data_IF_771495251483
#
_entry.id   IF_771495251483
#
_cell.length_a   1.000
_cell.length_b   1.000
_cell.length_c   1.000
_cell.angle_alpha   90.00
_cell.angle_beta   90.00
_cell.angle_gamma   90.00
#
_symmetry.space_group_name_H-M   'P 1'
#
loop_
_entity.id
_entity.type
_entity.pdbx_description
1 polymer ?
#
# COMPACT_ATOMS: atom_id res chain seq x y z
N UNK A 1 5.32 -28.79 17.40
CA UNK A 1 6.42 -28.18 16.18
C UNK A 1 5.79 -27.11 15.98
N UNK A 2 6.58 -25.92 16.14
CA UNK A 2 5.89 -24.77 15.57
C UNK A 2 5.96 -24.29 14.29
N UNK A 3 4.32 -23.76 13.76
CA UNK A 3 4.65 -23.82 12.37
C UNK A 3 5.41 -22.75 11.62
N UNK A 4 5.64 -23.05 10.30
CA UNK A 4 6.12 -22.00 9.63
C UNK A 4 5.51 -20.52 9.25
N UNK A 5 5.70 -19.29 9.47
CA UNK A 5 5.54 -18.63 9.03
C UNK A 5 6.03 -17.34 8.39
N UNK A 6 7.06 -17.93 7.84
CA UNK A 6 7.80 -16.72 7.04
C UNK A 6 7.79 -17.10 5.30
N UNK A 7 7.84 -16.09 4.37
CA UNK A 7 7.02 -16.06 3.53
C UNK A 7 8.50 -15.38 2.40
N UNK A 8 8.36 -14.87 1.16
CA UNK A 8 9.21 -14.43 0.15
C UNK A 8 8.37 -13.23 -0.41
N UNK A 9 8.98 -11.98 -0.83
CA UNK A 9 8.49 -11.05 -1.76
C UNK A 9 9.40 -11.32 -2.62
N UNK A 10 9.35 -11.22 -3.72
CA UNK A 10 10.52 -11.78 -4.96
C UNK A 10 11.46 -12.10 -3.79
N UNK A 11 12.64 -11.59 -3.70
CA UNK A 11 13.86 -12.24 -3.08
C UNK A 11 14.40 -12.05 -1.92
N UNK A 12 13.27 -10.94 -1.59
CA UNK A 12 13.36 -10.55 -0.13
C UNK A 12 12.46 -11.67 1.06
N UNK A 13 12.93 -12.15 1.90
CA UNK A 13 12.58 -12.80 3.16
C UNK A 13 12.05 -12.13 4.19
N UNK A 14 10.45 -12.30 4.22
CA UNK A 14 10.27 -12.02 5.29
C UNK A 14 10.10 -13.37 6.72
N UNK A 15 10.30 -12.81 7.84
CA UNK A 15 9.93 -13.52 8.93
C UNK A 15 8.84 -14.36 9.51
N UNK A 16 7.65 -13.63 8.95
CA UNK A 16 6.33 -13.39 9.18
C UNK A 16 5.53 -12.77 7.83
N UNK A 17 4.28 -13.25 7.60
CA UNK A 17 3.80 -12.37 6.51
C UNK A 17 3.19 -11.07 6.75
N UNK A 18 3.20 -10.46 7.95
CA UNK A 18 2.70 -9.62 8.58
C UNK A 18 3.15 -7.91 8.53
N UNK A 19 3.05 -7.34 7.53
CA UNK A 19 3.65 -6.01 7.21
C UNK A 19 2.77 -4.89 8.03
N UNK A 20 2.69 -3.43 7.50
CA UNK A 20 2.40 -2.35 8.25
C UNK A 20 1.98 -1.62 6.73
N UNK A 21 0.89 -1.03 6.38
CA UNK A 21 0.02 -0.24 5.57
C UNK A 21 0.87 1.25 5.54
N UNK A 22 1.37 1.75 4.19
CA UNK A 22 1.81 3.21 3.90
C UNK A 22 0.44 4.29 4.93
N UNK A 23 1.04 5.29 4.99
CA UNK A 23 -0.32 6.07 5.96
C UNK A 23 -1.21 5.77 6.89
N UNK A 24 -0.82 4.78 7.60
CA UNK A 24 -1.24 4.34 8.94
C UNK A 24 -0.27 3.97 9.61
N UNK A 25 0.72 4.20 9.21
CA UNK A 25 1.97 3.47 10.70
C UNK A 25 3.05 4.60 10.17
N UNK A 26 2.70 5.67 10.22
CA UNK A 26 3.77 6.60 9.94
C UNK A 26 4.93 6.44 9.40
N UNK A 27 6.16 7.10 10.28
CA UNK A 27 7.50 6.70 9.80
C UNK A 27 8.28 5.17 11.21
N UNK A 28 7.25 5.08 12.17
CA UNK A 28 7.00 3.70 13.00
C UNK A 28 7.55 4.36 14.31
N UNK A 29 7.68 5.86 14.47
CA UNK A 29 8.21 5.98 15.36
C UNK A 29 7.24 6.11 16.45
N UNK A 30 5.68 6.36 16.17
CA UNK A 30 4.84 6.95 16.76
C UNK A 30 4.11 5.52 17.51
N UNK A 31 4.90 4.24 16.73
CA UNK A 31 4.20 2.66 16.98
C UNK A 31 5.29 2.56 18.28
N UNK A 32 6.69 2.91 18.66
CA UNK A 32 7.56 2.00 19.45
C UNK A 32 7.04 2.06 20.94
N UNK A 33 6.35 2.70 21.53
CA UNK A 33 5.75 2.74 22.70
C UNK A 33 5.00 1.36 23.13
N UNK A 34 3.75 0.70 21.94
CA UNK A 34 2.84 0.30 21.91
C UNK A 34 3.66 -1.05 21.40
N UNK A 35 4.45 -1.60 20.63
CA UNK A 35 4.72 -2.56 20.16
C UNK A 35 6.70 -2.47 19.70
N UNK A 36 6.84 -4.10 20.63
CA UNK A 36 8.35 -4.26 19.46
C UNK A 36 7.74 -4.73 18.18
N UNK A 37 8.37 -3.45 17.50
CA UNK A 37 8.68 -3.35 15.68
C UNK A 37 9.03 -4.69 15.26
N UNK A 38 10.12 -5.01 15.78
CA UNK A 38 11.17 -6.23 15.53
C UNK A 38 10.44 -7.54 15.44
N UNK A 39 9.16 -7.36 16.42
CA UNK A 39 8.09 -8.63 15.57
C UNK A 39 7.42 -8.47 14.19
N UNK A 40 7.36 -7.29 13.17
CA UNK A 40 6.78 -7.14 12.02
C UNK A 40 7.60 -8.22 10.84
N UNK A 41 7.03 -8.41 9.76
CA UNK A 41 7.70 -8.75 9.26
C UNK A 41 8.32 -7.84 7.82
N UNK A 42 7.80 -6.41 8.00
CA UNK A 42 8.39 -5.53 7.26
C UNK A 42 7.69 -4.19 7.68
N UNK A 43 8.16 -3.21 7.44
CA UNK A 43 7.70 -1.53 7.84
C UNK A 43 7.40 -1.18 6.03
N UNK A 44 5.83 -0.96 5.89
CA UNK A 44 6.15 0.46 4.81
C UNK A 44 5.79 1.82 5.38
N UNK A 45 6.62 2.80 4.84
CA UNK A 45 6.42 3.99 5.66
C UNK A 45 5.53 4.44 5.20
N UNK A 46 5.37 5.43 5.56
CA UNK A 46 4.86 6.61 5.40
C UNK A 46 5.12 7.02 3.42
N UNK A 47 4.08 7.47 2.65
CA UNK A 47 4.41 7.87 0.87
C UNK A 47 5.34 9.13 1.19
N UNK A 48 6.50 9.10 0.82
CA UNK A 48 7.28 10.82 0.48
C UNK A 48 7.09 10.75 -1.37
N UNK A 49 7.45 12.07 -1.22
CA UNK A 49 7.49 13.04 -2.84
C UNK A 49 9.05 13.40 -2.69
N UNK A 50 8.98 13.69 -3.98
CA UNK A 50 10.40 14.67 -4.04
C UNK A 50 10.21 15.30 -3.21
N UNK A 51 9.80 16.44 -3.04
CA UNK A 51 9.57 17.69 -2.27
C UNK A 51 8.23 17.14 -1.06
N UNK A 52 8.62 18.52 0.09
CA UNK A 52 8.04 18.20 0.69
C UNK A 52 5.93 18.51 0.15
N UNK A 53 4.93 18.04 0.97
CA UNK A 53 3.54 18.07 0.47
C UNK A 53 3.12 18.44 1.61
N UNK A 54 1.74 19.51 2.22
CA UNK A 54 1.15 19.83 2.85
C UNK A 54 -0.02 18.99 3.16
N UNK A 55 -0.16 17.93 2.07
CA UNK A 55 -1.79 17.40 1.79
C UNK A 55 -3.37 18.58 1.90
N UNK A 56 -3.83 17.69 2.02
CA UNK A 56 -5.55 18.70 1.42
C UNK A 56 -5.62 19.44 2.87
N UNK A 57 -6.53 20.68 2.80
CA UNK A 57 -7.28 21.18 4.09
C UNK A 57 -7.86 20.30 4.82
N UNK A 58 -8.12 20.51 6.09
CA UNK A 58 -8.77 20.03 7.14
C UNK A 58 -10.18 20.39 6.87
N UNK A 59 -11.44 19.86 7.47
CA UNK A 59 -11.00 18.22 8.04
C UNK A 59 -10.79 17.22 6.84
N UNK A 60 -9.70 16.42 7.29
CA UNK A 60 -9.78 15.33 6.31
C UNK A 60 -9.92 14.06 6.51
N UNK A 61 -10.81 13.84 7.51
CA UNK A 61 -10.88 11.97 7.98
C UNK A 61 -12.46 12.68 8.55
N UNK A 62 -12.91 11.60 8.36
CA UNK A 62 -13.97 11.05 9.31
C UNK A 62 -14.65 9.62 9.46
N UNK A 63 -15.04 9.29 10.58
CA UNK A 63 -15.47 7.98 10.81
C UNK A 63 -17.34 7.38 9.73
N UNK A 64 -17.09 6.36 9.40
CA UNK A 64 -18.09 5.86 8.91
C UNK A 64 -18.74 4.66 9.82
N UNK A 65 -19.90 3.93 9.62
CA UNK A 65 -20.59 2.60 10.77
C UNK A 65 -19.55 1.58 10.33
N UNK A 66 -18.86 1.70 9.70
CA UNK A 66 -17.69 0.03 9.26
C UNK A 66 -16.03 0.32 8.82
N UNK A 67 -15.73 1.83 9.50
CA UNK A 67 -14.49 2.49 9.04
C UNK A 67 -14.29 3.91 8.69
N UNK A 68 -13.50 4.31 7.97
CA UNK A 68 -13.24 5.59 8.51
C UNK A 68 -13.08 6.32 6.70
N UNK A 69 -13.59 7.18 6.65
CA UNK A 69 -13.33 7.87 5.22
C UNK A 69 -11.78 8.95 5.43
N UNK A 70 -10.74 9.03 4.91
CA UNK A 70 -9.63 10.06 4.13
C UNK A 70 -9.63 10.79 3.30
N UNK A 71 -8.83 11.76 3.13
CA UNK A 71 -8.46 12.44 2.47
C UNK A 71 -7.27 13.57 2.63
N UNK A 72 -5.92 12.70 3.16
CA UNK A 72 -4.78 13.21 3.35
C UNK A 72 -4.02 14.65 2.61
N UNK A 73 -4.21 13.56 1.11
CA UNK A 73 -3.85 14.37 0.03
C UNK A 73 -1.69 14.15 0.15
N UNK A 74 -1.36 12.58 0.74
CA UNK A 74 -0.16 12.79 0.78
C UNK A 74 0.76 13.79 1.49
N UNK A 75 0.38 14.43 2.81
CA UNK A 75 1.50 15.17 3.12
C UNK A 75 2.60 14.35 3.99
N UNK A 76 3.61 14.75 3.44
CA UNK A 76 4.96 14.19 3.82
C UNK A 76 6.03 15.29 3.67
N UNK A 77 7.40 15.14 4.56
CA UNK A 77 8.28 16.04 4.24
C UNK A 77 9.54 16.44 3.30
N UNK A 78 8.66 14.99 2.43
CA UNK A 78 10.00 15.44 1.26
C UNK A 78 11.06 14.25 1.17
N UNK A 79 11.98 13.84 0.10
CA UNK A 79 12.76 13.13 0.33
C UNK A 79 13.81 13.23 1.24
N UNK A 80 14.38 15.00 1.36
CA UNK A 80 15.62 15.43 1.76
C UNK A 80 15.13 15.29 3.50
N UNK A 81 14.64 15.86 4.26
CA UNK A 81 13.70 15.41 5.69
C UNK A 81 13.55 14.34 5.66
N UNK A 82 12.37 13.33 4.89
CA UNK A 82 12.92 11.92 5.20
C UNK A 82 14.28 11.16 5.43
N UNK A 83 15.37 11.56 4.79
CA UNK A 83 16.98 10.95 4.86
C UNK A 83 18.09 11.30 5.58
N UNK A 84 17.33 12.39 6.13
CA UNK A 84 18.08 13.27 7.14
C UNK A 84 17.28 13.25 8.97
N UNK A 85 16.08 12.87 8.47
CA UNK A 85 15.39 13.12 10.05
C UNK A 85 14.62 11.65 10.48
N UNK A 86 14.21 11.04 9.30
CA UNK A 86 13.33 9.45 9.56
C UNK A 86 13.92 8.54 9.06
N UNK A 87 14.89 8.47 7.98
CA UNK A 87 15.50 7.00 7.59
C UNK A 87 16.21 5.83 8.92
N UNK A 88 17.06 7.56 9.78
CA UNK A 88 17.95 6.60 10.30
C UNK A 88 17.81 6.00 11.89
N UNK A 89 16.13 6.30 12.01
CA UNK A 89 15.23 5.82 12.88
C UNK A 89 15.03 4.43 12.79
N UNK A 90 14.81 4.50 11.75
CA UNK A 90 13.91 3.37 10.73
C UNK A 90 14.65 2.29 10.30
N UNK A 91 16.27 2.46 10.60
CA UNK A 91 17.31 1.89 10.24
C UNK A 91 17.85 0.85 11.27
N UNK A 92 17.48 1.40 12.95
CA UNK A 92 17.73 0.87 14.34
C UNK A 92 16.93 -0.28 14.67
N UNK A 93 15.50 -0.20 14.21
CA UNK A 93 14.59 -1.58 14.06
C UNK A 93 15.22 -2.73 13.38
N UNK A 94 15.55 -3.02 12.83
CA UNK A 94 16.31 -3.79 11.95
C UNK A 94 15.29 -5.11 11.73
N UNK A 95 14.10 -4.83 10.94
CA UNK A 95 13.40 -5.39 9.83
C UNK A 95 13.40 -4.66 8.72
N UNK A 96 13.08 -5.71 7.48
CA UNK A 96 12.72 -4.61 5.96
C UNK A 96 12.07 -3.63 6.04
N UNK A 97 12.71 -2.66 5.45
CA UNK A 97 12.19 -1.13 5.17
C UNK A 97 11.89 -1.05 4.00
N UNK A 98 10.41 -1.45 3.39
CA UNK A 98 9.87 -0.66 2.25
C UNK A 98 9.58 0.36 2.04
N UNK A 99 10.15 1.80 1.23
CA UNK A 99 9.74 3.35 1.06
C UNK A 99 8.85 3.19 -0.04
N UNK A 100 7.66 3.78 0.43
CA UNK A 100 6.24 4.24 -0.39
C UNK A 100 6.77 5.36 -1.21
N UNK A 101 6.63 5.48 -2.24
CA UNK A 101 7.02 6.74 -2.83
C UNK A 101 5.40 7.00 -3.94
N UNK A 102 5.72 8.25 -3.81
CA UNK A 102 4.88 8.62 -4.76
C UNK A 102 5.36 10.20 -5.66
N UNK A 103 4.31 10.39 -6.64
CA UNK A 103 4.46 11.82 -7.58
C UNK A 103 2.86 12.18 -7.25
N UNK A 104 3.00 13.81 -7.33
CA UNK A 104 1.63 15.00 -7.00
C UNK A 104 1.50 15.31 -9.09
N UNK A 105 2.46 15.67 -9.38
CA UNK A 105 2.16 15.96 -11.12
C UNK A 105 3.24 15.85 -11.91
N UNK A 106 4.03 14.80 -11.72
CA UNK A 106 5.54 14.56 -12.52
C UNK A 106 5.75 13.07 -12.03
N UNK A 107 5.44 11.89 -13.05
CA UNK A 107 5.66 11.30 -13.34
C UNK A 107 7.11 10.76 -13.64
N UNK A 108 8.20 11.26 -13.51
CA UNK A 108 9.66 11.39 -13.63
C UNK A 108 9.92 11.60 -12.39
N UNK A 109 9.35 11.33 -11.31
CA UNK A 109 9.73 11.69 -9.99
C UNK A 109 9.59 10.32 -9.23
N UNK A 110 9.13 9.49 -9.48
CA UNK A 110 8.99 8.18 -9.08
C UNK A 110 10.66 7.66 -9.92
N UNK A 111 11.33 7.48 -10.93
CA UNK A 111 12.62 7.55 -11.60
C UNK A 111 13.41 8.40 -10.56
N UNK A 112 13.63 9.29 -10.32
CA UNK A 112 14.02 10.20 -9.39
C UNK A 112 14.31 10.03 -7.76
N UNK A 113 13.19 9.21 -7.57
CA UNK A 113 13.13 8.84 -6.38
C UNK A 113 13.94 7.65 -6.04
N UNK A 114 13.72 6.87 -6.87
CA UNK A 114 13.82 5.61 -7.17
C UNK A 114 15.28 5.20 -7.02
N UNK A 115 16.52 6.14 -7.89
CA UNK A 115 17.52 6.59 -8.10
C UNK A 115 18.46 7.31 -6.64
N UNK A 116 17.45 7.69 -6.00
CA UNK A 116 18.54 8.24 -4.91
C UNK A 116 17.94 6.80 -3.70
N UNK A 117 16.63 6.16 -3.63
CA UNK A 117 16.56 5.26 -2.80
C UNK A 117 17.33 4.55 -2.87
N UNK A 118 17.76 4.05 -4.59
CA UNK A 118 18.26 2.48 -4.38
C UNK A 118 19.84 2.66 -3.93
N UNK A 119 20.82 3.44 -4.48
CA UNK A 119 21.94 3.49 -3.25
C UNK A 119 22.46 3.69 -1.86
N UNK A 120 21.08 3.73 -1.02
CA UNK A 120 20.75 3.13 0.49
C UNK A 120 20.53 1.70 0.55
N UNK A 121 21.68 1.23 1.19
CA UNK A 121 21.58 -0.07 1.21
C UNK A 121 20.44 -0.81 2.23
N UNK A 122 20.18 0.30 3.19
CA UNK A 122 19.21 -0.59 4.23
C UNK A 122 17.78 -0.77 3.64
N UNK A 123 17.58 0.14 2.41
CA UNK A 123 15.95 0.32 1.94
C UNK A 123 16.17 -1.13 1.01
N UNK A 124 14.90 -1.67 1.84
CA UNK A 124 14.83 -3.19 1.26
C UNK A 124 14.21 -3.14 -0.17
N UNK A 125 13.38 -2.47 -0.35
CA UNK A 125 12.58 -2.40 -1.56
C UNK A 125 11.67 -0.57 -1.58
N UNK A 126 10.81 -0.79 -2.71
CA UNK A 126 10.24 0.50 -2.53
C UNK A 126 8.67 0.03 -3.18
N UNK A 127 7.44 0.62 -2.48
CA UNK A 127 6.11 0.61 -2.82
C UNK A 127 6.28 2.13 -3.59
N UNK A 128 5.72 1.12 -4.97
CA UNK A 128 5.31 2.76 -5.75
C UNK A 128 3.46 2.86 -5.31
N UNK A 129 3.05 3.66 -5.02
CA UNK A 129 2.25 4.44 -4.94
C UNK A 129 1.52 4.82 -5.57
N UNK A 130 0.95 4.50 -6.83
CA UNK A 130 0.18 4.91 -7.86
C UNK A 130 -1.33 5.30 -7.99
N UNK A 131 -2.11 4.74 -6.77
CA UNK A 131 -3.33 4.66 -6.36
C UNK A 131 -4.16 5.38 -5.67
N UNK A 132 -3.37 6.41 -5.33
CA UNK A 132 -3.78 7.60 -4.26
C UNK A 132 -5.24 8.63 -4.55
N UNK A 133 -6.56 7.74 -4.54
CA UNK A 133 -7.51 9.12 -4.63
C UNK A 133 -7.64 9.89 -4.31
N UNK A 134 -6.63 10.89 -3.43
CA UNK A 134 -7.08 11.98 -2.45
C UNK A 134 -6.05 13.34 -3.76
N UNK A 135 -5.25 13.08 -4.53
CA UNK A 135 -4.54 13.93 -5.28
C UNK A 135 -5.65 14.78 -6.22
N UNK A 136 -6.13 16.11 -5.62
CA UNK A 136 -6.42 16.88 -6.94
C UNK A 136 -5.60 17.96 -7.59
N UNK A 137 -4.84 17.12 -8.59
CA UNK A 137 -4.45 17.95 -9.69
C UNK A 137 -4.51 19.66 -9.61
N UNK A 138 -4.26 20.72 -10.37
CA UNK A 138 -4.72 21.71 -10.58
C UNK A 138 -5.96 21.74 -11.63
N UNK A 139 -7.25 22.37 -11.15
CA UNK A 139 -7.88 22.66 -11.70
C UNK A 139 -8.25 23.79 -12.71
N UNK A 140 -6.61 23.88 -13.34
CA UNK A 140 -6.82 24.72 -14.81
C UNK A 140 -6.90 24.24 -15.65
N UNK A 141 -7.71 24.34 -16.16
CA UNK A 141 -8.19 23.97 -17.82
C UNK A 141 -6.82 25.00 -18.93
N UNK A 142 -5.34 24.52 -18.42
CA UNK A 142 -4.76 25.12 -19.37
C UNK A 142 -4.69 24.06 -20.12
N UNK A 143 -4.94 24.81 -21.74
CA UNK A 143 -5.14 24.38 -22.90
C UNK A 143 -3.78 24.00 -23.69
N UNK A 144 -2.20 24.93 -22.85
CA UNK A 144 -1.63 24.66 -23.79
C UNK A 144 -0.96 22.90 -24.09
N UNK A 145 -0.24 23.18 -25.13
CA UNK A 145 0.11 21.80 -25.35
C UNK A 145 1.14 20.91 -24.61
N UNK A 146 0.22 19.97 -24.08
CA UNK A 146 1.11 19.01 -23.03
C UNK A 146 2.49 18.26 -23.67
N UNK A 147 3.76 18.54 -22.93
CA UNK A 147 5.05 17.48 -22.68
C UNK A 147 4.53 16.27 -22.86
N UNK A 148 4.93 15.43 -23.94
CA UNK A 148 4.96 13.89 -23.47
C UNK A 148 5.83 13.23 -23.20
N UNK A 149 5.49 13.16 -21.90
CA UNK A 149 6.78 12.58 -21.17
C UNK A 149 6.41 11.00 -20.94
N UNK A 150 7.38 9.91 -21.70
CA UNK A 150 6.88 8.39 -21.87
C UNK A 150 5.97 7.97 -22.75
N UNK A 151 5.54 8.86 -23.39
CA UNK A 151 4.00 8.93 -24.27
C UNK A 151 2.91 8.83 -23.01
N UNK A 152 2.83 10.03 -21.80
CA UNK A 152 1.91 9.84 -21.29
C UNK A 152 1.83 11.58 -21.07
N UNK A 153 0.44 12.25 -21.07
CA UNK A 153 -0.21 13.19 -20.83
C UNK A 153 -0.43 13.38 -19.54
N UNK A 154 -0.36 14.86 -19.16
CA UNK A 154 -0.63 15.19 -17.71
C UNK A 154 -2.12 14.68 -17.13
N UNK A 155 -3.02 14.64 -17.58
CA UNK A 155 -3.90 14.04 -17.63
C UNK A 155 -4.04 12.52 -17.61
N UNK A 156 -3.30 11.45 -18.01
CA UNK A 156 -3.20 10.14 -17.93
C UNK A 156 -2.39 10.20 -16.97
N UNK A 157 -1.52 10.89 -16.04
CA UNK A 157 -0.96 10.80 -14.76
C UNK A 157 -1.42 10.49 -13.60
N UNK A 158 -2.99 11.24 -13.66
CA UNK A 158 -4.31 11.10 -12.36
C UNK A 158 -4.53 9.59 -12.61
N UNK A 159 -4.33 8.73 -13.96
CA UNK A 159 -5.33 7.75 -13.83
C UNK A 159 -4.14 6.82 -14.36
N UNK A 160 -3.38 6.67 -13.80
CA UNK A 160 -2.04 6.11 -13.90
C UNK A 160 -2.64 4.38 -13.63
N UNK A 161 -2.93 4.16 -11.93
CA UNK A 161 -3.40 3.24 -11.49
C UNK A 161 -5.17 2.31 -12.21
N UNK A 162 -5.23 3.21 -13.07
CA UNK A 162 -6.43 2.68 -13.59
C UNK A 162 -6.16 2.33 -15.30
N UNK A 163 -5.24 2.51 -15.91
CA UNK A 163 -4.41 2.40 -17.10
C UNK A 163 -3.57 1.68 -16.88
N UNK A 164 -3.76 0.23 -17.01
CA UNK A 164 -2.68 -0.84 -17.57
C UNK A 164 -1.72 -0.36 -18.12
N UNK A 165 -1.19 0.04 -19.58
CA UNK A 165 -0.68 0.80 -20.09
C UNK A 165 0.41 1.95 -19.60
N UNK A 166 -0.39 2.44 -18.64
CA UNK A 166 0.44 3.88 -17.97
C UNK A 166 0.89 3.13 -16.79
N UNK A 167 0.45 1.93 -15.87
CA UNK A 167 0.52 1.32 -15.12
C UNK A 167 2.22 0.92 -15.56
N UNK A 168 2.28 0.02 -17.12
CA UNK A 168 3.14 -0.78 -17.44
C UNK A 168 4.29 0.41 -17.53
N UNK A 169 4.06 1.73 -18.51
CA UNK A 169 5.23 2.57 -18.55
C UNK A 169 6.14 3.08 -17.39
N UNK A 170 5.21 3.77 -16.51
CA UNK A 170 5.64 4.03 -15.42
C UNK A 170 6.45 2.61 -14.39
N UNK A 171 6.17 1.44 -14.24
CA UNK A 171 6.83 0.08 -13.68
C UNK A 171 8.01 -0.13 -14.08
N UNK A 172 7.80 -0.12 -15.30
CA UNK A 172 9.27 -0.47 -16.11
C UNK A 172 9.76 0.55 -16.55
N UNK A 173 9.66 2.01 -16.63
CA UNK A 173 10.62 3.38 -16.26
C UNK A 173 11.30 2.62 -14.74
N UNK A 174 10.87 2.53 -13.66
CA UNK A 174 11.45 2.64 -12.33
C UNK A 174 12.50 1.48 -12.17
N UNK A 175 11.73 0.53 -12.76
CA UNK A 175 12.70 -1.35 -12.91
C UNK A 175 13.97 -0.87 -13.56
N UNK A 176 13.84 0.23 -15.00
CA UNK A 176 14.91 0.36 -15.13
C UNK A 176 16.37 0.92 -14.23
N UNK A 177 15.68 1.89 -13.11
CA UNK A 177 16.84 2.46 -12.27
C UNK A 177 17.41 1.88 -10.99
N UNK A 178 16.10 0.46 -10.62
CA UNK A 178 16.97 0.20 -9.44
C UNK A 178 16.73 -1.95 -9.82
N UNK A 179 17.88 -2.60 -8.92
CA UNK A 179 17.08 -3.54 -8.50
C UNK A 179 16.50 -4.06 -7.80
N UNK A 180 16.42 -2.91 -6.36
CA UNK A 180 15.39 -3.42 -5.73
C UNK A 180 13.92 -4.13 -5.35
N UNK A 181 13.49 -4.75 -4.57
CA UNK A 181 12.14 -4.95 -4.67
C UNK A 181 11.09 -3.37 -4.68
N UNK A 182 10.77 -3.92 -5.79
CA UNK A 182 9.78 -3.39 -6.77
C UNK A 182 8.45 -3.87 -6.44
N UNK A 183 7.83 -3.22 -5.28
CA UNK A 183 6.06 -3.50 -5.11
C UNK A 183 5.08 -2.22 -6.20
N UNK A 184 4.19 -2.78 -6.56
CA UNK A 184 3.20 -1.68 -7.29
C UNK A 184 1.90 -1.89 -6.38
N UNK A 185 1.55 -0.84 -6.06
CA UNK A 185 0.09 -0.58 -5.29
C UNK A 185 -1.19 0.11 -5.86
N UNK A 186 -1.67 -0.72 -5.96
CA UNK A 186 -3.09 -0.76 -7.18
C UNK A 186 -4.24 -0.30 -6.25
N UNK A 187 -5.11 0.57 -6.84
CA UNK A 187 -6.51 0.73 -6.65
C UNK A 187 -7.43 0.29 -6.85
N UNK A 188 -8.36 0.21 -5.89
CA UNK A 188 -9.83 -0.86 -6.11
C UNK A 188 -10.89 0.63 -7.15
N UNK A 189 -10.61 0.65 -7.65
CA UNK A 189 -11.30 2.17 -8.35
C UNK A 189 -10.98 1.89 -9.89
N UNK A 190 -11.36 0.62 -9.90
CA UNK A 190 -11.17 -0.06 -11.49
C UNK A 190 -12.15 -1.08 -11.98
N UNK A 191 -12.52 -1.19 -12.91
CA UNK A 191 -13.08 -2.43 -13.67
C UNK A 191 -12.28 -3.38 -13.57
N UNK A 192 -11.13 -4.17 -13.68
CA UNK A 192 -10.54 -5.29 -13.39
C UNK A 192 -9.34 -5.12 -13.22
N UNK A 193 -9.10 -5.22 -11.97
CA UNK A 193 -7.80 -5.25 -11.19
C UNK A 193 -6.76 -6.07 -11.66
N UNK A 194 -7.24 -7.43 -11.79
CA UNK A 194 -6.24 -8.20 -12.73
C UNK A 194 -5.56 -8.10 -14.42
N UNK A 195 -6.35 -7.11 -14.99
CA UNK A 195 -5.39 -6.25 -15.96
C UNK A 195 -4.38 -5.74 -15.76
N UNK A 196 -4.75 -4.35 -14.34
CA UNK A 196 -3.16 -3.45 -13.93
C UNK A 196 -2.35 -4.48 -13.36
N UNK A 197 -2.54 -5.50 -12.57
CA UNK A 197 -1.70 -6.61 -11.65
C UNK A 197 -0.85 -7.17 -13.03
N UNK A 198 -1.51 -7.67 -13.89
CA UNK A 198 -0.57 -8.54 -14.97
C UNK A 198 0.14 -6.97 -16.07
N UNK A 199 -0.29 -5.69 -16.14
CA UNK A 199 0.83 -4.77 -16.34
C UNK A 199 2.01 -4.18 -15.65
N UNK A 200 1.80 -4.37 -14.28
CA UNK A 200 2.56 -4.19 -13.42
C UNK A 200 3.39 -5.52 -13.99
N UNK A 201 3.32 -6.93 -13.11
CA UNK A 201 4.00 -8.03 -13.54
C UNK A 201 4.90 -7.67 -14.47
N UNK A 202 4.35 -7.74 -16.17
CA UNK A 202 5.41 -8.16 -17.01
C UNK A 202 5.95 -6.59 -17.45
N UNK A 203 5.69 -5.26 -16.39
CA UNK A 203 6.84 -4.40 -16.14
C UNK A 203 8.03 -4.81 -15.40
N UNK A 204 7.89 -5.34 -14.63
CA UNK A 204 8.61 -5.80 -13.35
C UNK A 204 8.64 -5.39 -12.17
N UNK A 205 7.84 -5.45 -11.81
CA UNK A 205 7.61 -5.54 -10.45
C UNK A 205 7.64 -6.84 -9.66
N UNK A 206 7.94 -7.02 -8.59
CA UNK A 206 8.33 -8.24 -7.63
C UNK A 206 7.51 -8.82 -7.03
N UNK A 207 6.55 -8.00 -7.04
CA UNK A 207 5.26 -7.86 -6.01
C UNK A 207 4.12 -6.93 -6.39
N UNK A 208 2.37 -7.23 -5.81
CA UNK A 208 1.53 -5.84 -6.43
C UNK A 208 0.63 -5.92 -4.66
N UNK A 209 0.73 -5.04 -4.16
CA UNK A 209 -0.19 -4.50 -3.23
C UNK A 209 -1.44 -4.34 -3.70
N UNK A 210 -2.85 -4.91 -2.98
CA UNK A 210 -4.07 -4.23 -3.51
C UNK A 210 -4.62 -4.81 -2.19
N UNK A 211 -5.71 -3.89 -1.66
CA UNK A 211 -6.05 -2.59 -2.03
C UNK A 211 -5.79 -1.27 -1.70
N UNK A 212 -5.67 0.02 -2.59
CA UNK A 212 -5.74 0.71 -1.50
C UNK A 212 -7.22 1.60 -1.70
N UNK A 213 -7.57 2.68 -1.05
CA UNK A 213 -8.98 3.08 -0.66
C UNK A 213 -9.63 3.42 -1.25
N UNK A 214 -11.14 2.66 -1.60
CA UNK A 214 -12.25 2.96 -2.14
C UNK A 214 -12.83 4.35 -1.98
N UNK A 215 -12.79 4.98 -3.35
CA UNK A 215 -13.31 6.67 -3.45
C UNK A 215 -14.82 5.87 -2.81
N UNK A 216 -15.06 7.16 -1.57
CA UNK A 216 -16.27 7.78 -1.01
C UNK A 216 -16.51 8.58 -0.96
N UNK A 217 -18.02 9.09 0.24
CA UNK A 217 -18.18 10.33 0.36
C UNK A 217 -19.08 10.19 1.61
N UNK A 218 -19.08 10.97 2.53
CA UNK A 218 -20.04 10.84 3.99
C UNK A 218 -20.51 12.47 3.64
N UNK A 219 -21.84 12.96 4.14
CA UNK A 219 -22.66 14.38 4.02
C UNK A 219 -22.82 14.55 5.28
N UNK A 220 -23.16 15.32 6.36
CA UNK A 220 -23.46 15.99 7.17
C UNK A 220 -25.19 16.44 7.13
N UNK A 221 -26.24 15.74 7.10
CA UNK A 221 -27.42 15.82 6.94
C UNK A 221 -27.87 17.39 7.40
N UNK A 222 -27.31 17.62 8.94
CA UNK A 222 -27.64 18.47 9.59
C UNK A 222 -27.47 19.46 8.46
N UNK A 223 -26.24 20.19 8.41
CA UNK A 223 -25.06 21.30 7.43
C UNK A 223 -25.74 20.77 5.95
N UNK A 224 -26.00 19.68 5.75
CA UNK A 224 -26.14 19.48 4.13
C UNK A 224 -24.59 19.84 3.22
N UNK A 225 -23.23 19.33 4.03
CA UNK A 225 -21.94 19.53 3.98
C UNK A 225 -21.39 18.62 3.61
N UNK A 226 -20.36 17.91 2.95
CA UNK A 226 -19.33 17.07 2.92
C UNK A 226 -18.95 17.01 4.86
N UNK A 227 -18.30 16.11 4.98
CA UNK A 227 -17.75 15.56 6.47
C UNK A 227 -16.57 15.97 6.39
N UNK A 228 -16.02 15.72 5.17
CA UNK A 228 -14.25 16.02 4.52
C UNK A 228 -13.73 17.08 3.89
N UNK A 229 -13.23 17.87 3.61
CA UNK A 229 -13.09 19.14 2.67
C UNK A 229 -12.79 18.70 1.35
N UNK A 230 -12.60 17.58 0.73
CA UNK A 230 -12.30 17.32 -0.58
C UNK A 230 -13.96 16.89 -0.94
N UNK A 231 -14.62 16.61 -0.40
CA UNK A 231 -15.95 16.19 -0.82
C UNK A 231 -16.10 14.91 -0.49
N UNK A 232 -15.09 14.02 -1.19
CA UNK A 232 -14.55 12.51 -1.45
C UNK A 232 -13.79 12.69 -0.93
N UNK A 233 -13.34 11.00 -0.71
CA UNK A 233 -12.32 10.50 0.15
C UNK A 233 -11.73 9.43 -0.13
N UNK A 234 -10.88 8.47 0.54
CA UNK A 234 -10.73 6.90 0.50
C UNK A 234 -11.54 6.06 2.06
N UNK A 235 -12.52 5.48 1.38
CA UNK A 235 -13.05 4.63 2.22
C UNK A 235 -11.96 3.37 2.58
N UNK A 236 -11.56 3.06 4.29
CA UNK A 236 -11.09 1.97 4.45
C UNK A 236 -11.85 1.49 5.71
N UNK A 237 -11.00 0.18 6.25
CA UNK A 237 -11.53 -0.64 7.59
C UNK A 237 -12.21 -1.57 6.79
N UNK A 238 -13.34 -1.94 7.60
CA UNK A 238 -13.86 -3.59 7.76
C UNK A 238 -14.93 -3.17 6.27
N UNK A 239 -15.35 -2.29 6.35
CA UNK A 239 -16.58 -2.20 5.13
C UNK A 239 -15.95 -2.76 3.77
N UNK A 240 -14.55 -2.65 3.43
CA UNK A 240 -13.69 -2.60 1.83
C UNK A 240 -13.49 -4.34 1.98
N UNK A 241 -13.10 -4.88 3.36
CA UNK A 241 -12.66 -6.62 3.21
C UNK A 241 -13.59 -7.06 2.06
N UNK A 242 -14.80 -7.70 1.88
CA UNK A 242 -15.30 -8.06 0.98
C UNK A 242 -14.56 -7.69 -0.39
N UNK A 243 -14.62 -6.74 -0.34
CA UNK A 243 -14.06 -6.08 -1.99
C UNK A 243 -12.46 -6.18 -1.59
N UNK A 244 -11.75 -6.07 -0.78
CA UNK A 244 -10.19 -6.12 -0.88
C UNK A 244 -10.42 -7.89 -1.66
N UNK A 245 -10.85 -8.72 -0.04
CA UNK A 245 -10.47 -10.13 -0.91
C UNK A 245 -10.76 -10.94 -2.17
N UNK A 246 -11.95 -10.11 -2.93
CA UNK A 246 -12.58 -10.69 -4.27
C UNK A 246 -11.46 -10.41 -5.19
N UNK A 247 -10.95 -8.65 -5.17
CA UNK A 247 -9.77 -8.33 -6.08
C UNK A 247 -8.66 -9.25 -6.22
N UNK A 248 -7.92 -9.43 -4.63
CA UNK A 248 -6.76 -10.63 -4.36
C UNK A 248 -7.10 -11.61 -4.62
N UNK A 249 -8.42 -12.31 -5.23
CA UNK A 249 -8.79 -13.59 -5.66
C UNK A 249 -8.93 -13.53 -7.17
N UNK A 250 -9.23 -13.06 -7.88
CA UNK A 250 -9.16 -11.96 -9.13
C UNK A 250 -7.66 -11.92 -9.44
N UNK A 251 -6.97 -11.34 -8.68
CA UNK A 251 -5.58 -10.90 -9.04
C UNK A 251 -4.49 -12.42 -9.34
N UNK A 252 -4.88 -13.27 -7.96
CA UNK A 252 -4.28 -14.36 -7.90
C UNK A 252 -4.61 -15.46 -9.17
N UNK A 253 -5.59 -15.71 -9.42
CA UNK A 253 -5.63 -16.15 -10.91
C UNK A 253 -4.91 -15.70 -12.03
N UNK A 254 -4.45 -14.38 -12.31
CA UNK A 254 -4.21 -14.16 -13.35
C UNK A 254 -2.68 -13.90 -12.95
N UNK A 255 -2.11 -13.53 -12.42
CA UNK A 255 -0.70 -13.61 -12.07
C UNK A 255 0.32 -14.26 -10.92
N UNK A 256 1.52 -14.21 -11.32
CA UNK A 256 2.72 -15.14 -10.47
C UNK A 256 3.49 -15.10 -9.86
N UNK A 257 3.32 -13.15 -9.66
CA UNK A 257 4.34 -12.64 -8.33
C UNK A 257 3.37 -12.22 -7.29
N UNK A 258 3.86 -12.74 -6.26
CA UNK A 258 3.58 -12.13 -4.47
C UNK A 258 2.43 -11.17 -4.54
N UNK A 259 1.35 -11.53 -3.89
CA UNK A 259 0.49 -10.50 -3.55
C UNK A 259 0.51 -9.94 -2.18
N UNK A 260 0.71 -9.01 -2.24
CA UNK A 260 0.52 -8.04 -0.55
C UNK A 260 -0.73 -7.93 -0.01
N UNK A 261 -2.22 -8.61 0.13
CA UNK A 261 -3.32 -7.96 0.58
C UNK A 261 -3.50 -7.27 1.58
N UNK A 262 -4.24 -6.29 1.25
CA UNK A 262 -5.09 -5.08 2.15
C UNK A 262 -6.17 -4.40 2.10
N UNK A 263 -7.15 -4.57 3.16
CA UNK A 263 -8.28 -3.76 3.29
C UNK A 263 -9.18 -4.49 4.00
N UNK A 264 -9.30 -3.84 5.44
CA UNK A 264 -10.31 -4.16 6.20
C UNK A 264 -10.10 -5.51 7.43
N UNK A 265 -8.11 -5.63 7.39
CA UNK A 265 -8.00 -6.73 8.18
C UNK A 265 -7.90 -6.15 9.50
N UNK A 266 -8.61 -6.92 10.41
CA UNK A 266 -9.09 -6.62 11.67
C UNK A 266 -8.16 -7.48 12.95
N UNK A 267 -7.95 -8.46 12.73
CA UNK A 267 -8.11 -9.52 13.32
C UNK A 267 -7.34 -11.09 12.69
N UNK A 268 -6.90 -12.06 13.22
CA UNK A 268 -5.88 -13.16 12.73
C UNK A 268 -7.13 -14.01 11.56
N UNK A 269 -8.42 -13.91 11.88
CA UNK A 269 -9.20 -14.58 10.66
C UNK A 269 -9.72 -13.45 9.81
N UNK A 270 -9.75 -12.62 9.76
CA UNK A 270 -10.03 -11.87 8.63
C UNK A 270 -8.76 -11.46 7.84
N UNK A 271 -7.12 -11.89 8.30
CA UNK A 271 -6.25 -11.91 7.83
C UNK A 271 -6.09 -13.09 7.04
N UNK A 272 -6.46 -13.99 7.52
CA UNK A 272 -6.70 -15.50 6.93
C UNK A 272 -7.52 -15.60 5.44
N UNK A 273 -8.81 -15.07 5.05
CA UNK A 273 -9.43 -14.91 4.15
C UNK A 273 -8.65 -14.17 3.30
N UNK A 274 -7.85 -13.50 3.30
CA UNK A 274 -6.83 -12.95 2.28
C UNK A 274 -5.66 -14.06 1.77
N UNK A 275 -5.36 -14.89 2.37
CA UNK A 275 -4.06 -15.94 2.23
C UNK A 275 -5.09 -16.94 1.70
N UNK A 276 -6.38 -17.23 2.41
CA UNK A 276 -7.00 -18.01 1.20
C UNK A 276 -7.59 -18.16 0.15
N UNK A 277 -7.51 -16.46 -0.35
CA UNK A 277 -7.90 -16.08 -1.80
C UNK A 277 -6.45 -15.59 -2.74
N UNK A 278 -5.29 -16.21 -2.28
CA UNK A 278 -4.13 -16.25 -2.81
C UNK A 278 -2.94 -15.24 -2.51
N UNK A 279 -3.52 -14.16 -1.12
CA UNK A 279 -2.14 -13.32 -0.80
C UNK A 279 -1.16 -14.02 -0.05
N UNK A 280 0.29 -13.78 -1.09
CA UNK A 280 1.33 -14.11 0.38
C UNK A 280 1.76 -13.50 1.51
N UNK A 281 1.27 -12.05 1.71
CA UNK A 281 1.49 -11.71 2.76
C UNK A 281 0.24 -10.31 2.73
N UNK A 282 -0.08 -9.80 3.70
CA UNK A 282 -0.85 -9.17 4.16
C UNK A 282 -0.06 -7.63 4.85
N UNK A 283 -0.64 -6.74 4.60
CA UNK A 283 -0.42 -5.24 5.29
C UNK A 283 -1.60 -4.78 5.98
N UNK A 284 -1.47 -3.86 7.33
CA UNK A 284 -2.56 -3.72 8.35
C UNK A 284 -2.50 -2.22 8.00
N UNK A 285 -4.02 -1.80 7.82
CA UNK A 285 -3.89 -0.23 7.43
C UNK A 285 -4.76 0.51 8.65
N UNK A 286 -5.93 0.63 8.72
CA UNK A 286 -7.29 0.97 9.35
C UNK A 286 -6.84 0.67 11.07
N UNK A 287 -6.99 -0.56 11.03
CA UNK A 287 -6.83 -1.64 12.54
C UNK A 287 -5.76 -0.66 13.53
N UNK A 288 -4.99 -0.24 12.89
CA UNK A 288 -3.85 0.30 13.69
C UNK A 288 -4.00 1.28 14.34
N UNK A 289 -4.95 2.22 13.48
CA UNK A 289 -5.35 3.44 14.87
C UNK A 289 -6.55 3.21 15.83
N UNK A 290 -7.40 1.60 15.41
CA UNK A 290 -7.87 1.14 16.76
C UNK A 290 -7.21 0.59 17.89
N UNK A 291 -6.36 -0.21 17.37
CA UNK A 291 -5.21 -1.07 18.27
C UNK A 291 -4.23 -1.16 18.10
N UNK A 292 -3.16 -0.28 18.58
CA UNK A 292 -1.82 -0.39 17.54
C UNK A 292 -0.66 -1.90 17.93
N UNK A 293 -1.55 -2.64 18.99
CA UNK A 293 -0.86 -3.73 18.35
C UNK A 293 -1.49 -4.49 17.90
N UNK A 294 -2.78 -4.62 16.98
CA UNK A 294 -3.41 -5.46 16.24
C UNK A 294 -2.22 -6.22 15.32
N UNK A 295 -1.62 -5.63 14.21
CA UNK A 295 -0.63 -6.43 13.84
C UNK A 295 0.06 -7.35 14.41
N UNK A 296 0.67 -7.71 15.88
CA UNK A 296 1.40 -8.39 16.53
C UNK A 296 0.04 -9.39 17.16
N UNK A 297 -0.80 -8.85 17.35
CA UNK A 297 -1.96 -9.56 18.08
C UNK A 297 -2.29 -11.06 16.67
N UNK A 298 -2.18 -10.59 15.09
CA UNK A 298 -2.80 -11.12 14.33
C UNK A 298 -1.11 -12.07 14.05
N UNK A 299 -0.11 -12.12 14.07
CA UNK A 299 1.06 -12.61 13.84
C UNK A 299 0.97 -14.01 14.88
N UNK A 300 0.33 -13.53 16.30
CA UNK A 300 0.41 -14.83 17.14
C UNK A 300 -1.15 -15.17 16.83
N UNK A 301 -2.07 -14.72 16.56
CA UNK A 301 -3.49 -15.48 15.96
C UNK A 301 -3.01 -15.98 14.55
N UNK A 302 -2.03 -16.11 14.08
CA UNK A 302 -1.90 -16.84 13.07
C UNK A 302 -1.59 -18.24 13.16
N UNK A 303 -0.23 -18.14 14.26
CA UNK A 303 0.51 -19.18 14.54
C UNK A 303 -0.48 -20.26 15.11
N UNK A 304 -1.46 -19.50 15.84
CA UNK A 304 -2.24 -19.98 16.99
C UNK A 304 -3.33 -20.97 16.06
N UNK A 305 -3.50 -20.64 14.50
CA UNK A 305 -4.84 -20.75 13.67
C UNK A 305 -4.44 -22.03 13.40
N UNK A 306 -2.86 -22.19 12.58
CA UNK A 306 -1.82 -22.72 12.37
C UNK A 306 -2.05 -24.02 12.70
N UNK A 307 -1.68 -24.04 14.26
CA UNK A 307 -1.62 -25.00 15.47
C UNK A 307 -3.12 -25.90 15.34
N UNK A 308 -3.87 -25.08 15.44
CA UNK A 308 -4.51 -25.60 16.01
C UNK A 308 -5.43 -26.82 14.71
N UNK A 309 -5.61 -25.89 13.64
CA UNK A 309 -5.53 -26.49 12.20
C UNK A 309 -4.40 -27.80 11.56
N UNK A 310 -3.02 -27.85 11.90
CA UNK A 310 -2.65 -29.15 12.01
C UNK A 310 -1.75 -28.43 10.30
N UNK A 311 -1.95 -27.39 10.31
CA UNK A 311 -0.94 -26.54 9.24
C UNK A 311 0.33 -26.19 9.71
N UNK A 312 1.40 -27.14 8.90
CA UNK A 312 3.03 -26.73 9.08
C UNK A 312 3.52 -25.29 8.58
N UNK A 313 3.29 -25.45 7.52
CA UNK A 313 3.45 -23.92 6.95
C UNK A 313 2.49 -22.93 6.12
N UNK A 314 2.66 -21.84 6.53
CA UNK A 314 1.55 -20.50 5.82
C UNK A 314 1.39 -20.91 4.61
N UNK A 315 2.08 -21.15 3.87
CA UNK A 315 2.12 -21.11 1.81
C UNK A 315 1.12 -22.06 2.06
N UNK A 316 0.52 -22.90 2.94
CA UNK A 316 -0.38 -24.11 2.83
C UNK A 316 -1.37 -23.74 2.68
N UNK A 317 -1.75 -22.33 3.41
CA UNK A 317 -3.00 -21.55 2.93
C UNK A 317 -3.30 -20.69 1.55
N UNK A 318 -1.92 -20.18 0.43
CA UNK A 318 -2.02 -19.47 0.25
C UNK A 318 -2.86 -19.90 -1.22
N UNK A 319 -3.94 -19.32 -1.89
CA UNK A 319 -4.95 -19.81 -2.89
C UNK A 319 -5.42 -21.12 -2.47
N UNK A 320 -5.90 -21.81 -1.02
CA UNK A 320 -6.40 -22.95 -0.59
C UNK A 320 -7.73 -22.82 -0.39
N UNK A 321 -8.47 -21.24 -1.19
CA UNK A 321 -9.73 -21.56 -1.15
C UNK A 321 -10.45 -22.66 -1.75
N UNK A 322 -11.50 -23.15 -1.40
CA UNK A 322 -12.24 -24.22 -1.60
C UNK A 322 -13.70 -23.71 -2.69
N UNK A 323 -14.11 -23.63 -3.97
CA UNK A 323 -14.94 -22.91 -4.52
C UNK A 323 -15.83 -24.18 -4.98
#
# INVERSE_FOLDING_TARGET
MQPKISVNIGKLKLKNPVMVASGTFGYAEEFCDFIDLKQLGAIVTKTITLNSHLGNPAPRTCETPQGMLNSIGLENPGLGVFLEEKLPSLKRIGVPIIISIASIDNPEEFTMLAKQLDKIREVAGMELNISCPNIKGPQSIDHSPQKKIYGLSTMDYRLISQNAKATYNLVKAVRRITDKILITKLSPNVTDIAEVARAAEKAGSDAVSLINTLTGMCIDVQTKRPKIATVTGGLSGPAIRPIAVRMVWEAYQKIKIPIIGMGGIMDALSAIEFFLAGATAISVGTANFINPSVSVEIISGLKKYLVQNKIKDIKELIGSLRA
#
